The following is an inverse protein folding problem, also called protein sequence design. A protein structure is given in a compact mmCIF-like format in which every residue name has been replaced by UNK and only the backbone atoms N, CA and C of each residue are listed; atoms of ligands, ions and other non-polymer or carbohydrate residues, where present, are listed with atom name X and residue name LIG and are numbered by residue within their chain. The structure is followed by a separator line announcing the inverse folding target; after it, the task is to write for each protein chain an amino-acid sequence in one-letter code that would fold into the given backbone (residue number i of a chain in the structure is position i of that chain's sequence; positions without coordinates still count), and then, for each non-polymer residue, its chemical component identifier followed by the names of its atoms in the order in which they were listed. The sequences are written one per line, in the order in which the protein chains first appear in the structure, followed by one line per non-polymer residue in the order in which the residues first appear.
data_IF_926452878945
#
_entry.id   IF_926452878945
#
_cell.length_a   1.000
_cell.length_b   1.000
_cell.length_c   1.000
_cell.angle_alpha   90.00
_cell.angle_beta   90.00
_cell.angle_gamma   90.00
#
_symmetry.space_group_name_H-M   'P 1'
#
loop_
_entity.id
_entity.type
_entity.pdbx_description
1 polymer ?
#
# COMPACT_ATOMS: atom_id res chain seq x y z
N UNK A 1 -6.11 -6.70 2.83
CA UNK A 1 -5.78 -5.63 1.86
C UNK A 1 -6.98 -5.46 0.80
N UNK A 2 -6.88 -4.05 0.53
CA UNK A 2 -7.96 -3.72 -0.72
C UNK A 2 -7.29 -2.91 -1.92
N UNK A 3 -7.44 -3.18 -2.99
CA UNK A 3 -5.92 -2.83 -3.90
C UNK A 3 -7.19 -1.94 -5.00
N UNK A 4 -6.94 -0.97 -5.54
CA UNK A 4 -8.04 -0.23 -6.31
C UNK A 4 -7.11 0.52 -7.75
N UNK A 5 -7.21 0.53 -8.78
CA UNK A 5 -6.73 1.26 -9.72
C UNK A 5 -7.26 2.02 -11.16
N UNK A 6 -8.09 2.77 -11.11
CA UNK A 6 -9.24 3.92 -11.67
C UNK A 6 -8.42 4.24 -13.14
N UNK A 7 -8.28 4.05 -14.04
CA UNK A 7 -7.96 4.54 -15.51
C UNK A 7 -7.23 5.86 -15.68
N UNK A 8 -7.93 6.66 -14.66
CA UNK A 8 -7.54 7.98 -14.94
C UNK A 8 -6.36 9.05 -14.32
N UNK A 9 -5.65 8.66 -13.14
CA UNK A 9 -4.78 9.10 -12.52
C UNK A 9 -4.15 8.38 -11.65
N UNK A 10 -2.66 8.33 -11.56
CA UNK A 10 -1.93 7.69 -10.64
C UNK A 10 -2.46 8.18 -9.38
N UNK A 11 -2.90 9.33 -8.70
CA UNK A 11 -3.31 9.97 -7.29
C UNK A 11 -4.44 8.91 -6.83
N UNK A 12 -5.72 8.40 -8.08
CA UNK A 12 -6.50 7.33 -7.84
C UNK A 12 -6.08 6.24 -7.59
N UNK A 13 -4.99 5.83 -7.98
CA UNK A 13 -4.37 4.44 -7.69
C UNK A 13 -4.15 4.48 -5.95
N UNK A 14 -4.24 2.93 -5.58
CA UNK A 14 -4.44 3.07 -4.08
C UNK A 14 -4.78 1.25 -3.10
N UNK A 15 -3.64 1.52 -2.28
CA UNK A 15 -3.77 0.12 -1.49
C UNK A 15 -4.14 0.50 0.27
N UNK A 16 -5.53 0.39 -0.05
CA UNK A 16 -6.12 -0.07 1.73
C UNK A 16 -5.26 -1.09 2.55
N UNK A 17 -4.36 -0.84 3.71
CA UNK A 17 -3.91 -1.63 4.90
C UNK A 17 -4.78 -1.60 5.82
N UNK A 18 -5.68 -2.59 6.37
CA UNK A 18 -6.18 -2.41 7.68
C UNK A 18 -5.58 -3.54 9.01
N UNK A 19 -5.06 -2.72 9.88
CA UNK A 19 -4.66 -3.29 10.87
C UNK A 19 -6.09 -4.04 11.46
N UNK A 20 -6.26 -5.29 11.79
CA UNK A 20 -7.27 -5.90 11.86
C UNK A 20 -6.97 -6.54 13.38
N UNK A 21 -5.73 -6.12 14.07
CA UNK A 21 -5.60 -6.68 15.58
C UNK A 21 -6.02 -5.57 16.41
N UNK A 22 -5.75 -5.96 17.67
CA UNK A 22 -5.72 -5.00 18.90
C UNK A 22 -4.83 -3.92 19.28
N UNK A 23 -3.47 -4.62 19.19
CA UNK A 23 -2.33 -4.00 19.22
C UNK A 23 -1.40 -2.90 18.24
N UNK A 24 -1.34 -1.75 18.21
CA UNK A 24 -0.30 -1.05 17.27
C UNK A 24 0.27 -1.95 16.46
N UNK A 25 1.07 -1.76 14.99
CA UNK A 25 1.80 -2.23 14.47
C UNK A 25 2.94 -0.82 14.08
N UNK A 26 4.15 -1.54 14.46
CA UNK A 26 4.94 -0.36 14.07
C UNK A 26 5.01 -0.82 12.36
N UNK A 27 5.60 0.13 11.42
CA UNK A 27 5.77 -0.48 9.88
C UNK A 27 6.82 -0.20 10.34
N UNK A 28 8.21 0.09 10.91
CA UNK A 28 9.25 -0.10 10.05
C UNK A 28 9.85 -1.10 9.93
N UNK A 29 10.57 -0.66 8.31
CA UNK A 29 11.10 -2.28 7.52
C UNK A 29 9.85 -2.89 6.74
N UNK A 30 8.89 -2.68 6.93
CA UNK A 30 7.87 -3.12 6.20
C UNK A 30 7.62 -2.90 4.62
N UNK A 31 7.12 -2.87 3.09
CA UNK A 31 7.37 -2.84 2.42
C UNK A 31 5.80 -3.19 1.73
N UNK A 32 5.25 -2.05 0.32
CA UNK A 32 4.73 -2.83 -0.44
C UNK A 32 4.99 -3.04 -1.66
N UNK A 33 4.80 -3.96 -2.55
CA UNK A 33 5.62 -4.56 -3.71
C UNK A 33 5.10 -4.86 -4.97
N UNK A 34 4.59 -4.51 -6.31
CA UNK A 34 3.78 -4.81 -7.29
C UNK A 34 4.67 -6.26 -7.72
N UNK A 35 3.56 -6.78 -8.47
CA UNK A 35 4.22 -8.11 -9.22
C UNK A 35 5.69 -8.20 -9.70
N UNK A 36 6.37 -9.05 -8.79
CA UNK A 36 7.98 -9.23 -9.69
C UNK A 36 8.21 -7.74 -9.31
N UNK A 37 8.02 -7.29 -8.31
CA UNK A 37 8.41 -5.84 -6.91
C UNK A 37 9.51 -4.86 -8.53
N UNK A 38 8.85 -4.64 -8.93
CA UNK A 38 9.48 -3.54 -10.26
C UNK A 38 9.47 -2.18 -9.73
N UNK A 39 8.32 -2.23 -8.53
CA UNK A 39 7.50 -0.61 -7.56
C UNK A 39 7.38 -1.34 -5.72
N UNK A 40 8.64 -0.51 -5.34
CA UNK A 40 8.91 -0.77 -3.98
C UNK A 40 8.66 0.85 -3.15
N UNK A 41 7.39 0.21 -2.51
CA UNK A 41 7.11 1.19 -1.17
C UNK A 41 7.65 0.68 0.07
N UNK A 42 8.62 1.40 0.90
CA UNK A 42 8.64 1.28 2.63
C UNK A 42 8.37 2.42 2.88
N UNK A 43 7.59 2.09 4.22
CA UNK A 43 6.91 2.92 4.73
C UNK A 43 8.42 3.41 5.80
N UNK A 44 7.81 4.90 6.51
CA UNK A 44 8.80 5.60 6.95
C UNK A 44 9.00 4.79 8.22
N UNK A 45 10.21 4.70 8.94
CA UNK A 45 10.89 4.10 10.05
C UNK A 45 9.69 4.65 11.45
N UNK A 46 8.78 5.72 11.46
CA UNK A 46 8.26 6.10 12.60
C UNK A 46 6.90 5.84 12.33
N UNK A 47 6.41 5.33 11.33
CA UNK A 47 5.08 4.96 10.87
C UNK A 47 4.48 4.14 11.68
N UNK A 48 3.44 4.32 12.51
CA UNK A 48 2.72 3.41 13.41
C UNK A 48 0.95 3.16 12.49
N UNK A 49 0.69 1.89 12.53
CA UNK A 49 -0.40 1.59 12.24
C UNK A 49 -1.33 1.06 13.12
N UNK A 50 -2.26 2.18 13.76
CA UNK A 50 -3.10 1.69 15.02
C UNK A 50 -3.93 0.47 14.91
N UNK A 51 -4.20 -0.10 16.28
CA UNK A 51 -4.87 -0.91 16.39
C UNK A 51 -6.24 -0.46 15.73
N UNK A 52 -7.07 -1.69 14.81
CA UNK A 52 -8.42 -1.60 14.09
C UNK A 52 -8.62 0.20 13.21
N UNK A 53 -7.35 0.32 12.65
CA UNK A 53 -7.03 1.32 11.96
C UNK A 53 -6.84 0.67 10.61
N UNK A 54 -7.32 1.75 9.28
CA UNK A 54 -6.89 1.79 8.20
C UNK A 54 -6.01 2.71 7.67
N UNK A 55 -5.10 2.36 6.70
CA UNK A 55 -3.66 3.16 6.11
C UNK A 55 -4.13 3.29 4.36
N UNK A 56 -4.92 4.25 3.92
CA UNK A 56 -4.97 4.19 2.67
C UNK A 56 -3.56 4.55 2.17
N UNK A 57 -2.45 3.84 1.05
CA UNK A 57 -1.05 4.44 0.13
C UNK A 57 -1.73 4.67 -1.06
N UNK A 58 -1.88 6.01 -1.87
CA UNK A 58 -2.15 6.43 -2.82
C UNK A 58 -0.85 6.51 -3.57
N UNK A 59 -0.72 5.86 -4.94
CA UNK A 59 0.32 5.77 -5.76
C UNK A 59 0.59 6.98 -6.08
N UNK A 60 0.16 8.06 -5.94
CA UNK A 60 0.62 9.43 -6.86
C UNK A 60 0.81 10.46 -5.76
N UNK A 61 0.96 11.81 -5.91
CA UNK A 61 1.81 12.76 -4.89
C UNK A 61 0.50 13.10 -3.70
N UNK A 62 0.93 13.76 -2.45
CA UNK A 62 0.31 14.29 -1.93
C UNK A 62 0.91 14.57 -0.21
N UNK A 63 0.42 14.94 0.50
CA UNK A 63 1.35 14.96 2.33
C UNK A 63 0.70 13.82 2.90
N UNK A 64 1.69 13.31 3.60
CA UNK A 64 1.28 12.24 4.42
C UNK A 64 0.56 12.59 5.89
N UNK A 65 -0.38 12.02 5.70
CA UNK A 65 -1.09 12.30 7.13
C UNK A 65 -1.01 10.45 7.93
N UNK A 66 -1.53 10.38 9.16
CA UNK A 66 -1.69 9.24 9.83
C UNK A 66 -2.41 8.12 9.36
N UNK A 67 -3.77 8.03 8.12
CA UNK A 67 -4.57 7.73 7.40
C UNK A 67 -4.05 7.55 5.89
N UNK A 68 -3.63 8.91 5.40
CA UNK A 68 -3.06 8.88 3.91
C UNK A 68 -1.56 8.91 3.46
N UNK A 69 -1.35 7.97 2.92
CA UNK A 69 0.20 8.08 2.70
C UNK A 69 0.61 8.25 0.96
N UNK A 70 1.46 8.45 0.62
CA UNK A 70 1.41 9.00 -1.29
C UNK A 70 2.89 8.51 -1.49
N UNK A 71 3.02 7.75 -2.27
CA UNK A 71 3.80 7.00 -2.87
C UNK A 71 4.88 8.43 -3.44
N UNK A 72 4.29 9.48 -4.19
CA UNK A 72 4.82 10.33 -5.29
C UNK A 72 4.77 10.09 -6.33
N UNK A 73 4.25 8.84 -7.04
CA UNK A 73 4.40 8.70 -8.15
C UNK A 73 3.75 9.13 -9.21
N UNK A 74 4.13 9.71 -10.52
CA UNK A 74 3.46 10.38 -11.73
C UNK A 74 2.87 9.31 -12.37
N UNK A 75 3.93 7.87 -12.67
CA UNK A 75 3.14 6.94 -13.37
C UNK A 75 2.44 6.08 -12.68
N UNK A 76 1.59 5.30 -13.54
CA UNK A 76 0.96 4.09 -12.43
C UNK A 76 1.75 2.94 -12.11
N UNK A 77 1.50 2.12 -10.93
CA UNK A 77 1.74 1.05 -10.45
C UNK A 77 1.18 -0.05 -10.61
N UNK A 78 -0.16 -0.11 -10.66
CA UNK A 78 -1.02 -1.18 -10.40
C UNK A 78 -2.06 -1.10 -11.45
N UNK A 79 -1.42 -2.37 -12.76
CA UNK A 79 -2.64 -2.53 -13.95
C UNK A 79 -3.53 -3.19 -13.69
N UNK A 80 -4.75 -2.83 -14.21
CA UNK A 80 -6.18 -2.92 -14.30
C UNK A 80 -6.59 -4.19 -15.02
N UNK A 81 -5.27 -5.25 -15.29
CA UNK A 81 -5.17 -6.41 -15.78
C UNK A 81 -4.89 -7.55 -15.02
N UNK A 82 -4.86 -7.03 -13.28
CA UNK A 82 -4.55 -8.29 -12.95
C UNK A 82 -3.23 -8.24 -11.95
N UNK A 83 -2.60 -7.20 -11.92
CA UNK A 83 -1.38 -6.47 -11.14
C UNK A 83 -2.19 -6.95 -9.51
N UNK A 84 -0.78 -7.20 -8.74
CA UNK A 84 -1.05 -7.81 -7.73
C UNK A 84 -0.45 -6.74 -6.55
N UNK A 85 -0.84 -6.54 -5.46
CA UNK A 85 -0.08 -5.85 -4.74
C UNK A 85 0.45 -7.10 -3.06
N UNK A 86 1.46 -7.27 -2.72
CA UNK A 86 2.47 -7.61 -1.83
C UNK A 86 2.81 -6.50 -0.54
N UNK A 87 1.79 -6.97 0.62
CA UNK A 87 2.73 -6.57 1.76
C UNK A 87 3.33 -7.66 2.52
N UNK A 88 5.19 -6.87 2.75
CA UNK A 88 5.84 -7.98 3.57
C UNK A 88 6.12 -6.91 4.98
N UNK A 89 6.59 -8.03 5.69
CA UNK A 89 6.91 -7.49 7.33
C UNK A 89 8.49 -7.23 6.90
N UNK A 90 8.70 -6.18 8.78
CA UNK A 90 10.50 -6.30 8.41
C UNK A 90 11.01 -7.28 8.40
N UNK A 91 10.65 -8.29 8.23
CA UNK A 91 11.35 -9.52 8.67
C UNK A 91 11.55 -10.15 6.77
N UNK A 92 10.35 -9.09 5.73
CA UNK A 92 10.40 -9.87 4.14
C UNK A 92 9.49 -10.50 4.11
N UNK A 93 8.46 -11.49 5.37
CA UNK A 93 7.41 -12.56 4.94
C UNK A 93 6.15 -11.28 4.38
N UNK A 94 5.60 -12.37 3.83
CA UNK A 94 4.63 -11.97 3.06
C UNK A 94 3.41 -12.29 4.24
N UNK A 95 2.78 -10.95 4.14
CA UNK A 95 1.56 -11.08 5.15
C UNK A 95 0.39 -10.34 4.59
N UNK A 96 0.18 -10.21 3.41
CA UNK A 96 -1.27 -10.10 2.68
C UNK A 96 -0.59 -9.58 1.47
N UNK A 97 -1.53 -10.22 0.56
CA UNK A 97 -1.52 -10.05 -1.17
C UNK A 97 -3.01 -9.50 -1.73
N UNK A 98 -2.96 -8.83 -2.55
CA UNK A 98 -4.28 -8.57 -3.22
C UNK A 98 -3.83 -8.27 -4.92
N UNK A 99 -5.19 -8.98 -5.66
CA UNK A 99 -4.71 -8.80 -6.96
C UNK A 99 -6.05 -7.30 -7.77
N UNK A 100 -5.82 -6.16 -8.44
CA UNK A 100 -6.69 -5.43 -8.32
C UNK A 100 -7.92 -6.25 -8.67
N UNK A 101 -9.10 -5.75 -8.06
CA UNK A 101 -10.29 -6.01 -8.91
C UNK A 101 -10.54 -5.48 -10.50
N UNK A 102 -10.38 -5.94 -11.53
CA UNK A 102 -11.19 -5.77 -12.86
C UNK A 102 -12.91 -5.05 -12.12
N UNK A 103 -12.88 -4.08 -12.78
CA UNK A 103 -14.74 -3.63 -13.11
C UNK A 103 -14.94 -4.38 -14.17
#
# INVERSE_FOLDING_TARGET
MDVGAPKETANQEYVKITNKGTKAVSMKGWKITDKGAKHTYKFSSSYTLKAKSTVTLYTGKGKNTATKLYWGRVAHVWNNEGDTAYLYNAQGKLVSSKTVKVK
#
